data_IF_429407625649
#
_entry.id   IF_429407625649
#
_cell.length_a   1.000
_cell.length_b   1.000
_cell.length_c   1.000
_cell.angle_alpha   90.00
_cell.angle_beta   90.00
_cell.angle_gamma   90.00
#
_symmetry.space_group_name_H-M   'P 1'
#
loop_
_entity.id
_entity.type
_entity.pdbx_description
1 polymer ?
#
# COMPACT_ATOMS: atom_id res chain seq x y z
N UNK A 1 4.12 -13.57 2.46
CA UNK A 1 3.66 -12.18 2.29
C UNK A 1 4.38 -11.13 2.67
N UNK A 2 4.23 -11.03 3.44
CA UNK A 2 4.76 -9.67 4.21
C UNK A 2 6.17 -9.32 3.91
N UNK A 3 7.25 -10.63 4.25
CA UNK A 3 8.12 -9.94 3.66
C UNK A 3 8.80 -9.89 2.58
N UNK A 4 8.07 -10.73 1.26
CA UNK A 4 8.17 -10.28 -0.06
C UNK A 4 7.84 -9.06 -0.20
N UNK A 5 6.60 -8.82 0.04
CA UNK A 5 5.72 -7.20 0.21
C UNK A 5 7.43 -6.09 0.48
N UNK A 6 8.37 -6.23 1.39
CA UNK A 6 9.47 -5.34 1.63
C UNK A 6 10.58 -5.86 0.90
N UNK A 7 10.55 -6.80 0.08
CA UNK A 7 11.76 -7.19 -0.96
C UNK A 7 11.50 -6.88 -2.09
N UNK A 8 10.62 -6.86 -2.35
CA UNK A 8 9.59 -6.14 -3.73
C UNK A 8 9.72 -4.32 -4.01
N UNK A 9 9.29 -4.28 -2.85
CA UNK A 9 9.45 -2.48 -2.79
C UNK A 9 11.17 -1.99 -2.50
N UNK A 10 11.80 -2.61 -1.85
CA UNK A 10 13.33 -2.34 -1.65
C UNK A 10 13.71 -2.26 -3.10
N UNK A 11 13.27 -3.72 -3.97
CA UNK A 11 14.06 -3.70 -5.53
C UNK A 11 13.50 -2.74 -6.52
N UNK A 12 12.23 -2.66 -6.83
CA UNK A 12 11.62 -1.30 -7.18
C UNK A 12 12.01 -0.11 -6.98
N UNK A 13 12.63 0.11 -5.51
CA UNK A 13 13.42 1.54 -4.97
C UNK A 13 14.63 1.38 -5.28
N UNK A 14 15.50 0.27 -5.43
CA UNK A 14 16.26 0.56 -6.03
C UNK A 14 16.73 0.44 -7.68
N UNK A 15 15.84 0.02 -8.28
CA UNK A 15 15.26 0.53 -9.88
C UNK A 15 15.13 1.48 -10.11
N UNK A 16 14.83 2.12 -9.50
CA UNK A 16 14.70 3.78 -9.73
C UNK A 16 12.91 4.05 -9.92
N UNK A 17 12.19 3.02 -9.74
CA UNK A 17 11.02 3.24 -9.79
C UNK A 17 10.12 4.06 -8.68
N UNK A 18 9.16 4.84 -8.71
CA UNK A 18 8.78 5.71 -7.87
C UNK A 18 7.35 4.83 -6.63
N UNK A 19 8.08 4.20 -5.74
CA UNK A 19 7.28 3.65 -5.01
C UNK A 19 6.84 3.89 -3.84
N UNK A 20 5.24 3.85 -3.27
CA UNK A 20 4.44 3.70 -1.98
C UNK A 20 4.41 2.40 -1.55
N UNK A 21 5.06 2.68 -0.10
CA UNK A 21 4.97 0.83 0.95
C UNK A 21 4.25 1.62 2.22
N UNK A 22 3.42 1.02 2.56
CA UNK A 22 2.35 0.61 3.66
C UNK A 22 2.55 -0.68 4.01
N UNK A 23 2.88 -0.80 5.54
CA UNK A 23 2.83 -1.97 5.98
C UNK A 23 1.76 -1.90 6.78
N UNK A 24 0.64 -2.76 7.04
CA UNK A 24 -1.04 -2.75 7.95
C UNK A 24 -0.25 -3.84 8.71
N UNK A 25 -0.13 -3.24 9.39
CA UNK A 25 0.81 -4.06 11.30
C UNK A 25 -0.61 -4.26 11.49
N UNK A 26 -0.77 -5.70 12.31
CA UNK A 26 -1.68 -6.33 13.01
C UNK A 26 -2.58 -6.62 11.81
N UNK A 27 -2.58 -6.15 10.44
CA UNK A 27 -3.69 -7.52 9.83
C UNK A 27 -3.26 -8.77 9.37
N UNK A 28 -4.38 -9.82 8.41
CA UNK A 28 -4.22 -10.71 7.91
C UNK A 28 -3.99 -10.52 6.36
N UNK A 29 -3.76 -11.46 5.94
CA UNK A 29 -4.01 -11.62 4.54
C UNK A 29 -5.14 -11.57 4.05
N UNK A 30 -5.75 -10.97 3.06
CA UNK A 30 -6.76 -10.51 2.54
C UNK A 30 -7.88 -9.38 3.36
N UNK A 31 -7.25 -9.03 4.48
CA UNK A 31 -7.87 -7.87 5.30
C UNK A 31 -8.67 -6.92 4.97
N UNK A 32 -8.31 -6.54 3.59
CA UNK A 32 -9.50 -5.82 2.37
C UNK A 32 -10.90 -6.24 2.25
N UNK A 33 -11.43 -7.27 2.23
CA UNK A 33 -12.39 -7.92 2.57
C UNK A 33 -13.10 -7.96 3.28
N UNK A 34 -12.89 -7.54 4.35
CA UNK A 34 -13.10 -7.08 6.09
C UNK A 34 -13.44 -6.05 5.94
N UNK A 35 -12.83 -5.07 5.69
CA UNK A 35 -12.94 -3.52 5.95
C UNK A 35 -14.72 -3.14 6.84
N UNK A 36 -15.63 -3.57 6.41
CA UNK A 36 -16.84 -3.63 6.58
C UNK A 36 -16.94 -3.98 8.76
N UNK A 37 -16.69 -5.09 8.67
CA UNK A 37 -15.93 -5.68 10.21
C UNK A 37 -14.63 -5.55 11.09
N UNK A 38 -13.78 -5.32 10.34
CA UNK A 38 -12.55 -4.61 11.22
C UNK A 38 -12.19 -3.12 10.53
N UNK A 39 -12.53 -2.28 11.73
CA UNK A 39 -12.00 -0.97 11.49
C UNK A 39 -10.54 -0.88 11.13
N UNK A 40 -9.45 -1.30 11.57
CA UNK A 40 -8.17 -1.41 11.36
C UNK A 40 -7.96 -1.71 10.17
N UNK A 41 -8.80 -2.35 9.40
CA UNK A 41 -8.98 -3.12 7.82
C UNK A 41 -9.29 -1.44 7.00
N UNK A 42 -10.26 -1.27 7.48
CA UNK A 42 -11.16 -0.04 6.73
C UNK A 42 -10.08 1.31 6.72
N UNK A 43 -8.90 1.33 7.79
CA UNK A 43 -8.17 2.29 7.95
C UNK A 43 -6.97 2.41 7.19
N UNK A 44 -6.72 1.27 7.38
CA UNK A 44 -5.32 0.53 6.58
C UNK A 44 -5.67 0.39 4.65
N UNK A 45 -7.16 0.23 4.43
CA UNK A 45 -7.73 0.41 3.03
C UNK A 45 -7.26 2.05 2.31
N UNK A 46 -7.81 2.72 3.12
CA UNK A 46 -7.55 4.20 3.06
C UNK A 46 -6.39 4.73 2.86
N UNK A 47 -5.46 4.39 3.85
CA UNK A 47 -3.69 4.42 3.21
C UNK A 47 -3.73 4.43 1.88
N UNK A 48 -3.78 3.01 1.53
CA UNK A 48 -3.35 2.48 0.28
C UNK A 48 -3.66 3.19 -0.62
N UNK A 49 -5.42 3.47 -0.33
CA UNK A 49 -6.11 4.66 -1.54
C UNK A 49 -4.84 5.88 -1.85
N UNK A 50 -5.47 6.41 -0.85
CA UNK A 50 -4.78 7.96 -0.86
C UNK A 50 -3.13 7.76 -1.43
N UNK A 51 -2.10 6.84 -0.91
CA UNK A 51 -1.12 6.36 -1.45
C UNK A 51 -1.10 6.86 -3.01
N UNK A 52 -2.32 5.82 -3.23
CA UNK A 52 -2.30 5.48 -5.06
C UNK A 52 -2.82 7.21 -5.15
N UNK A 53 -3.75 7.39 -4.98
CA UNK A 53 -4.43 9.11 -5.56
C UNK A 53 -3.22 10.00 -5.68
N UNK A 54 -2.50 9.97 -4.77
CA UNK A 54 -0.87 11.08 -4.59
C UNK A 54 -0.08 10.83 -5.67
N UNK A 55 -0.11 9.16 -6.00
CA UNK A 55 0.88 8.65 -7.15
C UNK A 55 0.35 9.10 -8.88
N UNK A 56 -1.02 8.83 -8.95
CA UNK A 56 -1.51 8.95 -10.06
C UNK A 56 -1.55 10.62 -10.27
N UNK A 57 -1.94 11.64 -9.11
CA UNK A 57 -1.81 12.93 -9.18
C UNK A 57 -0.60 13.71 -9.89
N UNK A 58 0.73 13.07 -9.32
CA UNK A 58 1.99 13.52 -9.82
C UNK A 58 2.57 12.85 -11.24
N UNK A 59 1.31 12.61 -10.97
CA UNK A 59 1.80 12.10 -13.21
C UNK A 59 0.90 12.79 -14.02
N UNK A 60 -0.04 13.24 -13.68
CA UNK A 60 -1.17 14.17 -14.49
C UNK A 60 -0.30 15.78 -14.75
N UNK A 61 1.05 15.95 -14.40
CA UNK A 61 1.68 17.26 -14.89
C UNK A 61 3.11 16.84 -15.87
N UNK A 62 3.10 16.07 -16.76
CA UNK A 62 3.92 15.61 -17.38
C UNK A 62 3.11 16.07 -19.18
#
# INVERSE_FOLDING_TARGET
MRDQGRAYASALVEAGVPVAFHEAQGNIHGFTSFRRAIPSSQADLEVALDALANLLARRRIG
#
